data_IF_929289317827
#
_entry.id   IF_929289317827
#
_cell.length_a   1.000
_cell.length_b   1.000
_cell.length_c   1.000
_cell.angle_alpha   90.00
_cell.angle_beta   90.00
_cell.angle_gamma   90.00
#
_symmetry.space_group_name_H-M   'P 1'
#
loop_
_entity.id
_entity.type
_entity.pdbx_description
1 polymer ?
#
# COMPACT_ATOMS: atom_id res chain seq x y z
N UNK A 1 -13.13 -6.39 -4.92
CA UNK A 1 -14.12 -6.97 -5.39
C UNK A 1 -15.60 -6.21 -5.29
N UNK A 2 -15.94 -5.62 -4.32
CA UNK A 2 -16.86 -4.44 -4.28
C UNK A 2 -16.81 -3.61 -5.45
N UNK A 3 -15.81 -2.88 -5.86
CA UNK A 3 -16.01 -2.22 -6.91
C UNK A 3 -16.56 -2.85 -8.57
N UNK A 4 -15.60 -4.33 -8.73
CA UNK A 4 -15.86 -5.17 -9.75
C UNK A 4 -17.49 -5.49 -9.81
N UNK A 5 -18.28 -5.91 -8.47
CA UNK A 5 -19.27 -6.49 -8.38
C UNK A 5 -20.56 -5.17 -8.43
N UNK A 6 -20.29 -3.62 -8.70
CA UNK A 6 -21.00 -2.77 -9.10
C UNK A 6 -21.82 -2.22 -10.79
N UNK A 7 -20.61 -3.19 -11.59
CA UNK A 7 -20.80 -2.76 -12.83
C UNK A 7 -20.22 -3.83 -13.82
N UNK A 8 -21.22 -4.68 -14.77
CA UNK A 8 -19.96 -5.58 -15.79
C UNK A 8 -18.50 -4.72 -16.75
N UNK A 9 -18.06 -5.73 -17.22
CA UNK A 9 -16.89 -5.05 -17.92
C UNK A 9 -15.82 -3.99 -16.97
N UNK A 10 -15.80 -4.22 -15.51
CA UNK A 10 -14.51 -3.37 -15.29
C UNK A 10 -12.92 -3.90 -14.96
N UNK A 11 -12.67 -4.03 -15.51
CA UNK A 11 -11.21 -4.37 -15.80
C UNK A 11 -9.93 -4.22 -15.43
N UNK A 12 -9.65 -2.91 -15.08
CA UNK A 12 -8.51 -2.13 -14.48
C UNK A 12 -9.01 -1.55 -13.39
N UNK A 13 -8.09 -1.79 -11.53
CA UNK A 13 -7.84 -1.47 -10.89
C UNK A 13 -6.73 -0.49 -10.57
N UNK A 14 -6.77 0.85 -10.41
CA UNK A 14 -6.12 1.71 -9.68
C UNK A 14 -6.57 1.96 -8.13
N UNK A 15 -5.84 1.70 -7.26
CA UNK A 15 -5.95 1.68 -6.36
C UNK A 15 -5.15 2.39 -5.47
N UNK A 16 -5.76 3.43 -4.26
CA UNK A 16 -4.77 4.54 -3.35
C UNK A 16 -4.93 4.17 -2.36
N UNK A 17 -3.79 3.99 -1.38
CA UNK A 17 -3.92 4.01 0.09
C UNK A 17 -3.16 5.04 0.53
N UNK A 18 -3.46 5.96 1.15
CA UNK A 18 -3.39 6.88 2.09
C UNK A 18 -3.40 6.44 3.62
N UNK A 19 -2.76 6.90 4.41
CA UNK A 19 -2.74 7.11 5.94
C UNK A 19 -1.94 8.02 6.54
N UNK A 20 -2.72 8.69 8.12
CA UNK A 20 -2.06 9.57 8.82
C UNK A 20 -1.91 9.10 10.16
N UNK A 21 -1.08 9.32 10.61
CA UNK A 21 -0.22 8.49 11.90
C UNK A 21 1.04 8.01 11.69
N UNK A 22 1.93 7.16 12.97
CA UNK A 22 3.12 6.84 12.73
C UNK A 22 3.07 5.54 12.54
N UNK A 23 3.27 5.04 11.88
CA UNK A 23 3.70 3.72 12.08
C UNK A 23 4.56 3.17 13.26
N UNK A 24 3.83 1.66 13.98
CA UNK A 24 4.37 0.98 15.06
C UNK A 24 5.91 0.81 14.46
N UNK A 25 7.01 0.80 15.61
CA UNK A 25 8.00 -0.38 15.14
C UNK A 25 8.38 -1.26 15.01
N UNK A 26 7.43 -2.95 14.32
CA UNK A 26 7.19 -3.72 13.88
C UNK A 26 7.36 -3.47 12.41
N UNK A 27 6.14 -2.17 12.32
CA UNK A 27 5.60 -1.73 10.89
C UNK A 27 6.71 -1.28 10.34
N UNK A 28 7.60 -0.35 10.67
CA UNK A 28 8.87 0.47 10.52
C UNK A 28 10.04 -0.26 10.07
N UNK A 29 10.21 -1.66 10.73
CA UNK A 29 10.68 -2.58 10.45
C UNK A 29 10.63 -3.44 8.84
N UNK A 30 9.42 -3.57 8.52
CA UNK A 30 8.66 -4.10 7.75
C UNK A 30 8.54 -3.40 6.28
N UNK A 31 8.62 -2.18 6.61
CA UNK A 31 8.12 -0.91 5.80
C UNK A 31 9.87 -1.15 5.06
N UNK A 32 11.01 -1.08 5.97
CA UNK A 32 12.01 -1.07 5.01
C UNK A 32 12.57 -2.15 4.30
N UNK A 33 12.22 -3.11 4.95
CA UNK A 33 12.17 -4.18 3.73
C UNK A 33 11.61 -4.56 2.62
N UNK A 34 10.40 -3.79 2.47
CA UNK A 34 9.21 -3.37 1.51
C UNK A 34 10.10 -2.64 0.11
N UNK A 35 10.98 -1.44 1.01
CA UNK A 35 11.17 -0.46 0.39
C UNK A 35 13.14 -1.20 -0.36
N UNK A 36 13.16 -2.57 -0.13
CA UNK A 36 14.27 -2.82 -0.68
C UNK A 36 13.70 -3.49 -1.65
N UNK A 37 12.05 -4.13 -1.54
CA UNK A 37 12.10 -4.95 -2.96
C UNK A 37 11.77 -4.42 -3.98
N UNK A 38 11.91 -5.30 -5.10
CA UNK A 38 11.38 -4.75 -5.98
C UNK A 38 9.41 -4.81 -6.55
N UNK A 39 8.95 -3.85 -6.87
CA UNK A 39 7.63 -3.82 -6.87
C UNK A 39 7.26 -3.96 -8.15
N UNK A 40 5.93 -4.69 -8.61
CA UNK A 40 5.27 -5.06 -9.71
C UNK A 40 4.02 -4.48 -9.40
N UNK A 41 3.44 -4.20 -10.94
CA UNK A 41 1.71 -3.77 -11.16
C UNK A 41 1.22 -5.07 -12.28
N UNK A 42 0.30 -5.41 -12.41
CA UNK A 42 -0.25 -5.84 -13.47
C UNK A 42 -0.86 -5.22 -14.42
N UNK A 43 -0.55 -5.40 -16.12
CA UNK A 43 -0.84 -4.64 -17.21
C UNK A 43 -1.28 -5.70 -18.26
N UNK A 44 -2.47 -5.59 -18.85
CA UNK A 44 -2.88 -6.39 -19.53
C UNK A 44 -2.56 -7.75 -19.23
N UNK A 45 -2.78 -8.56 -18.02
CA UNK A 45 -2.69 -9.55 -17.13
C UNK A 45 -1.05 -9.88 -17.26
N UNK A 46 -0.52 -9.37 -17.33
CA UNK A 46 1.16 -9.42 -16.97
C UNK A 46 1.78 -8.97 -16.04
N UNK A 47 2.52 -9.14 -15.50
CA UNK A 47 3.55 -8.78 -13.96
C UNK A 47 4.57 -7.11 -14.97
N UNK A 48 4.44 -6.51 -14.61
CA UNK A 48 5.07 -5.36 -15.08
C UNK A 48 5.90 -4.70 -14.07
N UNK A 49 7.39 -4.42 -14.01
CA UNK A 49 8.38 -4.02 -12.92
C UNK A 49 8.00 -2.19 -12.62
N UNK A 50 7.66 -2.11 -11.81
CA UNK A 50 7.84 -0.44 -11.76
C UNK A 50 9.32 -0.21 -11.55
N UNK A 51 9.52 0.80 -12.54
CA UNK A 51 10.53 1.23 -12.46
C UNK A 51 11.31 2.06 -10.96
N UNK A 52 12.60 1.89 -10.89
CA UNK A 52 13.06 2.24 -9.47
C UNK A 52 12.92 3.99 -8.81
N UNK A 53 12.36 4.38 -7.92
CA UNK A 53 12.22 5.72 -7.15
C UNK A 53 10.84 5.87 -8.14
N UNK A 54 10.18 5.35 -8.90
CA UNK A 54 8.62 5.86 -9.32
C UNK A 54 7.73 6.47 -7.88
N UNK A 55 7.96 7.65 -8.32
CA UNK A 55 6.71 8.69 -7.30
C UNK A 55 5.93 9.13 -7.77
N UNK A 56 4.76 9.29 -7.59
CA UNK A 56 3.57 9.33 -8.12
C UNK A 56 2.80 10.47 -6.99
N UNK A 57 1.77 11.78 -7.78
CA UNK A 57 1.22 13.22 -7.16
C UNK A 57 -0.05 12.48 -7.18
N UNK A 58 -0.68 11.82 -6.29
CA UNK A 58 -2.12 11.56 -6.06
C UNK A 58 -3.25 12.68 -5.90
N UNK A 59 -4.01 12.72 -6.47
CA UNK A 59 -5.15 13.60 -5.37
C UNK A 59 -5.79 12.85 -4.64
N UNK A 60 -5.97 13.38 -3.20
CA UNK A 60 -6.65 12.70 -2.26
C UNK A 60 -7.89 12.81 -2.49
N UNK A 61 -8.79 11.83 -2.13
CA UNK A 61 -10.35 12.07 -3.13
C UNK A 61 -11.42 12.98 -1.36
N UNK A 62 -12.16 13.80 -1.90
CA UNK A 62 -12.87 14.31 -0.99
C UNK A 62 -12.16 15.45 -0.57
N UNK A 63 -10.77 15.61 -1.43
CA UNK A 63 -9.82 16.56 -0.68
C UNK A 63 -9.41 17.59 -1.45
N UNK A 64 -9.40 18.96 -1.61
CA UNK A 64 -8.42 20.02 -2.39
C UNK A 64 -6.93 19.85 -1.73
N UNK A 65 -6.58 18.40 -2.19
CA UNK A 65 -5.25 18.32 -2.12
C UNK A 65 -4.45 17.33 -2.67
N UNK A 66 -3.19 16.70 -2.46
CA UNK A 66 -2.36 15.77 -3.38
C UNK A 66 -1.57 15.17 -2.33
N UNK A 67 -1.11 14.35 -3.03
CA UNK A 67 -0.47 13.18 -1.58
C UNK A 67 0.53 12.51 -2.59
N UNK A 68 2.23 12.73 -1.91
CA UNK A 68 3.28 12.13 -2.66
C UNK A 68 3.10 10.53 -2.33
N UNK A 69 3.37 9.61 -3.46
CA UNK A 69 3.17 8.03 -3.44
C UNK A 69 4.12 7.33 -3.92
N UNK A 70 3.98 6.10 -3.64
CA UNK A 70 5.31 5.02 -4.37
C UNK A 70 4.41 3.50 -4.40
N UNK A 71 4.38 3.00 -5.28
CA UNK A 71 4.05 1.84 -5.50
C UNK A 71 3.95 0.69 -4.40
N UNK A 72 4.09 1.05 -3.08
CA UNK A 72 4.60 0.17 -2.18
C UNK A 72 3.36 -0.67 -1.30
N UNK A 73 2.42 -0.17 -1.17
CA UNK A 73 1.35 -0.53 -0.71
C UNK A 73 0.63 -1.64 -1.46
N UNK A 74 1.13 -1.83 -2.34
CA UNK A 74 0.25 -2.96 -3.25
C UNK A 74 0.56 -4.28 -3.72
N UNK A 75 2.15 -4.91 -2.72
CA UNK A 75 2.26 -5.58 -3.60
C UNK A 75 1.81 -7.22 -3.54
N UNK A 76 0.96 -7.57 -2.85
CA UNK A 76 -0.09 -8.60 -2.94
C UNK A 76 -0.93 -8.55 -4.13
N UNK A 77 -1.88 -7.13 -4.77
CA UNK A 77 -2.85 -6.92 -5.28
C UNK A 77 -2.55 -7.49 -6.83
N UNK A 78 -1.40 -7.14 -7.35
CA UNK A 78 -1.24 -7.54 -8.61
C UNK A 78 -1.33 -9.04 -8.28
N UNK A 79 -0.97 -9.61 -7.58
CA UNK A 79 -0.81 -11.42 -7.14
C UNK A 79 -2.27 -11.98 -7.02
N UNK A 80 -2.93 -11.34 -6.53
CA UNK A 80 -4.34 -11.70 -6.19
C UNK A 80 -5.28 -11.62 -7.40
N UNK A 81 -5.32 -10.73 -7.66
CA UNK A 81 -6.60 -10.24 -9.31
C UNK A 81 -5.33 -10.77 -10.52
N UNK A 82 -3.91 -11.33 -10.96
CA UNK A 82 -3.77 -12.30 -11.87
C UNK A 82 -4.27 -13.38 -11.90
N UNK A 83 -4.84 -14.10 -10.70
CA UNK A 83 -6.02 -14.91 -10.72
C UNK A 83 -7.80 -14.44 -10.96
N UNK A 84 -8.01 -13.65 -11.20
CA UNK A 84 -9.52 -12.98 -11.31
C UNK A 84 -9.65 -12.58 -13.05
N UNK A 85 -10.33 -13.45 -13.69
CA UNK A 85 -10.85 -13.11 -14.79
C UNK A 85 -11.05 -12.11 -15.39
N UNK A 86 -11.58 -11.16 -14.27
CA UNK A 86 -12.46 -9.82 -15.07
C UNK A 86 -11.22 -9.18 -14.99
N UNK A 87 -9.92 -9.33 -14.27
CA UNK A 87 -9.12 -8.06 -14.11
C UNK A 87 -8.06 -8.27 -14.92
N UNK A 88 -7.42 -7.28 -15.76
CA UNK A 88 -6.49 -7.43 -16.62
C UNK A 88 -5.49 -6.52 -16.15
N UNK A 89 -5.75 -5.26 -15.38
CA UNK A 89 -4.76 -4.43 -15.10
C UNK A 89 -5.06 -3.96 -13.64
N UNK A 90 -3.87 -3.76 -12.60
CA UNK A 90 -3.81 -3.03 -11.06
C UNK A 90 -2.85 -2.74 -10.91
N UNK A 91 -2.90 -1.20 -10.81
CA UNK A 91 -1.70 -0.05 -10.06
C UNK A 91 -2.24 -0.09 -8.86
N UNK A 92 -1.31 -0.12 -8.26
CA UNK A 92 -1.22 0.31 -6.56
C UNK A 92 -0.41 1.46 -6.01
N UNK A 93 -0.73 2.30 -5.63
CA UNK A 93 -0.23 3.71 -4.61
C UNK A 93 -0.28 3.90 -3.42
N UNK A 94 0.93 4.10 -2.91
CA UNK A 94 0.49 4.12 -1.40
C UNK A 94 1.08 5.24 -1.02
N UNK A 95 0.88 6.06 0.49
CA UNK A 95 1.35 6.69 0.64
C UNK A 95 0.78 7.54 2.24
N UNK A 96 2.11 8.43 2.75
CA UNK A 96 1.26 8.74 4.24
C UNK A 96 1.05 10.23 3.93
N UNK A 97 -0.05 11.04 4.31
CA UNK A 97 -0.47 12.36 4.32
C UNK A 97 0.63 13.39 4.56
N UNK A 98 1.94 12.92 5.26
CA UNK A 98 2.34 14.32 5.69
C UNK A 98 3.58 14.16 4.34
N UNK A 99 3.37 14.99 3.98
CA UNK A 99 4.32 15.07 2.41
C UNK A 99 5.97 14.90 3.34
N UNK A 100 6.79 15.50 4.32
CA UNK A 100 7.84 15.21 4.65
C UNK A 100 8.39 14.30 4.59
N UNK A 101 7.02 13.27 5.36
CA UNK A 101 7.62 12.02 5.82
C UNK A 101 7.87 11.22 4.44
N UNK A 102 6.89 11.48 3.50
CA UNK A 102 6.88 10.95 1.93
C UNK A 102 8.59 11.48 1.42
N UNK A 103 9.06 12.47 1.41
CA UNK A 103 10.37 12.88 1.51
C UNK A 103 11.38 12.02 1.66
N UNK A 104 11.39 11.66 3.10
CA UNK A 104 12.16 11.23 3.48
C UNK A 104 12.26 9.85 3.28
N UNK A 105 10.82 9.12 2.91
CA UNK A 105 10.82 7.59 2.24
C UNK A 105 11.10 7.67 1.03
N UNK A 106 11.10 8.93 -0.17
CA UNK A 106 12.04 8.72 -0.94
C UNK A 106 13.27 8.76 -1.16
N UNK A 107 13.87 9.45 -0.07
CA UNK A 107 15.60 9.60 0.13
C UNK A 107 15.85 8.20 0.72
N UNK A 108 15.35 7.54 1.57
CA UNK A 108 16.01 6.55 2.14
C UNK A 108 15.27 5.07 0.98
N UNK A 109 14.62 5.30 0.09
CA UNK A 109 14.60 4.37 -0.91
C UNK A 109 15.96 4.56 -1.64
N UNK A 110 16.34 5.70 -2.07
CA UNK A 110 17.08 5.82 -2.84
C UNK A 110 18.50 5.16 -2.32
N UNK A 111 18.50 5.75 -1.12
CA UNK A 111 19.78 5.42 0.27
C UNK A 111 20.09 3.84 -0.43
N UNK A 112 18.70 3.33 0.19
CA UNK A 112 18.52 1.48 -0.19
C UNK A 112 19.12 0.92 -1.24
N UNK A 113 18.92 1.78 -2.32
CA UNK A 113 19.11 1.06 -4.10
C UNK A 113 20.44 1.37 -4.33
N UNK A 114 21.14 2.54 -4.00
CA UNK A 114 22.12 2.87 -3.98
C UNK A 114 23.08 2.50 -3.42
N UNK A 115 23.29 2.59 -2.03
CA UNK A 115 24.00 1.68 -1.06
C UNK A 115 24.33 0.60 0.12
N UNK A 116 23.01 0.02 -0.24
CA UNK A 116 22.22 -1.45 0.61
C UNK A 116 22.29 -2.80 -0.42
N UNK A 117 21.36 -2.09 -1.23
CA UNK A 117 21.51 -3.38 -2.60
C UNK A 117 22.33 -3.92 -3.43
N UNK A 118 23.54 -3.38 -3.10
CA UNK A 118 25.32 -3.57 -3.48
C UNK A 118 26.00 -4.69 -2.56
N UNK A 119 25.12 -4.41 -1.53
CA UNK A 119 25.58 -5.25 -0.08
C UNK A 119 25.63 -6.56 -0.30
N UNK A 120 26.67 -7.68 0.12
CA UNK A 120 26.16 -9.18 0.45
C UNK A 120 25.02 -9.60 1.68
N UNK A 121 23.89 -10.19 1.21
CA UNK A 121 22.81 -10.16 1.88
C UNK A 121 22.91 -9.84 3.38
N UNK A 122 23.57 -10.84 3.84
CA UNK A 122 23.66 -10.17 5.75
C UNK A 122 23.93 -8.62 6.53
N UNK A 123 25.20 -8.32 5.20
CA UNK A 123 25.27 -7.00 5.83
C UNK A 123 23.54 -5.75 5.38
N UNK A 124 23.28 -6.24 3.98
CA UNK A 124 21.93 -5.52 3.80
C UNK A 124 20.54 -5.73 5.11
N UNK A 125 20.77 -6.77 5.33
CA UNK A 125 19.58 -6.99 6.48
C UNK A 125 20.30 -6.57 7.76
N UNK A 126 21.49 -6.00 8.03
CA UNK A 126 21.71 -5.84 9.39
C UNK A 126 21.88 -3.94 8.77
N UNK A 127 22.25 -3.78 7.75
CA UNK A 127 22.32 -2.24 7.08
C UNK A 127 20.48 -1.62 7.80
N UNK A 128 19.98 -2.25 7.11
CA UNK A 128 18.27 -2.00 7.47
C UNK A 128 18.01 -1.87 8.78
N UNK A 129 18.03 -3.04 9.05
CA UNK A 129 17.89 -2.89 10.96
C UNK A 129 18.34 -2.10 11.47
N UNK A 130 19.25 -1.12 11.39
CA UNK A 130 20.26 -0.09 11.67
C UNK A 130 19.21 0.75 11.31
N UNK A 131 18.72 1.37 10.24
CA UNK A 131 18.22 2.32 9.48
C UNK A 131 16.92 2.21 10.39
N UNK A 132 15.89 0.94 10.43
CA UNK A 132 14.46 1.12 11.04
C UNK A 132 14.77 1.22 12.88
N UNK A 133 15.95 0.81 13.35
CA UNK A 133 16.04 1.49 14.55
C UNK A 133 15.89 2.84 14.91
N UNK A 134 16.75 3.71 13.77
CA UNK A 134 16.84 5.48 13.68
C UNK A 134 15.37 6.00 13.61
N UNK A 135 14.75 5.34 12.96
CA UNK A 135 13.42 6.20 12.77
C UNK A 135 12.22 5.82 14.14
N UNK A 136 12.97 5.59 15.04
CA UNK A 136 12.03 5.06 16.47
C UNK A 136 11.76 6.65 17.07
N UNK A 137 10.63 6.72 16.94
CA UNK A 137 9.60 8.50 17.65
C UNK A 137 8.33 7.47 18.52
N UNK A 138 7.87 8.71 19.17
CA UNK A 138 6.97 8.58 20.49
C UNK A 138 5.84 8.05 19.38
N UNK A 139 5.18 6.46 19.80
CA UNK A 139 4.04 6.10 18.90
C UNK A 139 2.94 6.82 19.52
N UNK A 140 2.14 7.18 18.60
CA UNK A 140 0.61 8.09 19.06
C UNK A 140 -0.12 7.04 19.57
N UNK A 141 -1.58 7.12 19.97
CA UNK A 141 -2.26 5.97 20.48
C UNK A 141 -2.91 5.43 19.40
N UNK A 142 -2.86 4.56 19.41
CA UNK A 142 -3.16 3.79 17.72
C UNK A 142 -4.51 3.80 17.24
N UNK A 143 -5.68 3.92 18.39
CA UNK A 143 -7.08 3.58 18.20
C UNK A 143 -7.64 5.63 18.40
N UNK A 144 -6.90 6.63 18.35
CA UNK A 144 -7.03 7.85 18.18
C UNK A 144 -7.72 8.14 16.81
N UNK A 145 -8.76 8.28 16.55
CA UNK A 145 -9.85 8.61 15.61
C UNK A 145 -8.84 10.33 14.38
N UNK A 146 -8.17 11.07 15.51
CA UNK A 146 -7.63 11.97 14.98
C UNK A 146 -6.46 12.01 14.13
N UNK A 147 -5.80 11.15 15.02
CA UNK A 147 -4.77 10.88 14.59
C UNK A 147 -3.86 9.85 13.58
N UNK A 148 -4.95 8.81 13.54
CA UNK A 148 -4.73 7.22 12.91
C UNK A 148 -5.87 7.30 11.96
N UNK A 149 -6.04 8.11 10.59
CA UNK A 149 -7.23 7.96 9.67
C UNK A 149 -6.49 7.02 8.41
N UNK A 150 -7.25 6.51 7.67
CA UNK A 150 -6.65 5.90 6.47
C UNK A 150 -8.24 6.07 5.84
N UNK A 151 -7.16 6.32 3.92
CA UNK A 151 -8.09 6.12 2.74
C UNK A 151 -7.26 5.17 1.87
N UNK A 152 -8.69 4.77 1.85
CA UNK A 152 -8.50 3.06 0.61
C UNK A 152 -9.11 3.27 -0.58
N UNK A 153 -8.89 4.10 -1.45
CA UNK A 153 -9.87 4.40 -2.70
C UNK A 153 -9.28 3.31 -4.10
N UNK A 154 -10.63 2.65 -4.40
CA UNK A 154 -10.27 1.56 -5.61
C UNK A 154 -11.79 2.56 -6.87
N UNK A 155 -10.66 3.00 -7.55
CA UNK A 155 -11.29 3.33 -8.71
C UNK A 155 -10.86 2.44 -9.45
N UNK A 156 -12.38 1.73 -10.05
CA UNK A 156 -12.30 0.36 -11.22
C UNK A 156 -12.58 0.94 -12.37
N UNK A 157 -11.86 0.66 -13.67
CA UNK A 157 -12.58 1.41 -14.74
C UNK A 157 -12.58 0.26 -16.36
N UNK A 158 -13.39 0.25 -17.12
CA UNK A 158 -13.40 -0.51 -18.26
C UNK A 158 -14.11 -0.10 -19.17
N UNK A 159 -14.27 -0.72 -20.54
CA UNK A 159 -14.95 0.20 -21.77
C UNK A 159 -16.48 0.15 -21.34
N UNK A 160 -17.23 -0.48 -20.71
CA UNK A 160 -18.40 -0.19 -20.24
C UNK A 160 -19.02 0.88 -19.25
N UNK A 161 -18.03 1.14 -18.16
CA UNK A 161 -18.26 1.99 -16.84
C UNK A 161 -17.06 2.26 -16.07
N UNK A 162 -17.36 3.05 -15.32
CA UNK A 162 -15.74 3.59 -13.73
C UNK A 162 -17.05 3.05 -12.28
N UNK A 163 -16.64 3.38 -11.73
CA UNK A 163 -16.65 2.95 -10.60
C UNK A 163 -15.70 3.32 -9.54
N UNK A 164 -15.58 4.38 -8.44
CA UNK A 164 -15.04 3.97 -7.45
C UNK A 164 -15.66 4.18 -6.00
N UNK A 165 -14.71 3.19 -5.25
CA UNK A 165 -15.31 3.13 -3.93
C UNK A 165 -13.92 3.51 -2.99
N UNK A 166 -14.50 4.22 -2.21
CA UNK A 166 -13.88 4.99 -1.20
C UNK A 166 -14.09 4.65 0.19
N UNK A 167 -13.22 4.17 1.22
CA UNK A 167 -12.92 3.57 2.51
C UNK A 167 -12.14 4.33 3.33
N UNK A 168 -12.60 5.06 4.11
CA UNK A 168 -12.01 5.60 5.24
C UNK A 168 -12.19 5.04 6.75
N UNK A 169 -11.06 4.46 6.88
CA UNK A 169 -10.55 4.13 7.50
C UNK A 169 -10.54 5.12 9.55
N UNK A 170 -10.11 4.72 10.59
CA UNK A 170 -9.52 5.68 11.87
C UNK A 170 -8.39 5.09 12.18
N UNK A 171 -8.20 3.79 12.20
CA UNK A 171 -6.68 3.45 12.79
C UNK A 171 -6.54 1.88 11.91
N UNK A 172 -5.74 2.30 11.19
CA UNK A 172 -4.90 0.91 10.61
C UNK A 172 -4.76 -0.58 10.82
N UNK A 173 -4.38 -0.31 12.49
CA UNK A 173 -3.98 -1.48 13.20
C UNK A 173 -5.40 -2.30 13.15
N UNK A 174 -6.18 -1.65 13.85
CA UNK A 174 -7.72 -1.87 14.47
C UNK A 174 -8.46 -2.12 13.50
N UNK A 175 -8.32 -1.78 12.08
CA UNK A 175 -9.42 -2.50 10.99
C UNK A 175 -8.65 -3.55 10.32
N UNK A 176 -7.52 -3.61 10.87
CA UNK A 176 -6.20 -4.86 9.96
C UNK A 176 -7.13 -5.58 11.31
N UNK A 177 -6.91 -5.73 12.32
CA UNK A 177 -7.36 -6.85 12.98
C UNK A 177 -8.65 -7.00 13.47
N UNK A 178 -9.61 -5.65 13.07
CA UNK A 178 -11.20 -6.75 12.77
C UNK A 178 -11.51 -7.01 11.49
N UNK A 179 -10.73 -6.95 10.10
CA UNK A 179 -10.70 -7.85 9.23
C UNK A 179 -10.00 -9.08 9.59
N UNK A 180 -8.98 -9.32 9.96
CA UNK A 180 -8.37 -10.60 10.03
C UNK A 180 -9.56 -11.82 10.73
N UNK A 181 -10.13 -11.05 12.12
CA UNK A 181 -10.62 -11.87 12.69
C UNK A 181 -12.30 -12.30 12.12
N UNK A 182 -12.73 -10.96 11.33
CA UNK A 182 -13.89 -11.40 10.20
C UNK A 182 -13.42 -12.30 9.17
N UNK A 183 -12.40 -12.09 8.25
CA UNK A 183 -12.22 -13.71 7.90
C UNK A 183 -11.98 -14.74 8.46
N UNK A 184 -11.08 -14.70 9.28
CA UNK A 184 -11.14 -16.13 10.60
C UNK A 184 -12.67 -16.92 10.85
N UNK A 185 -13.68 -15.59 10.71
CA UNK A 185 -14.62 -16.42 11.44
C UNK A 185 -15.44 -16.91 10.14
N UNK A 186 -15.74 -16.10 8.92
CA UNK A 186 -15.74 -16.81 7.80
C UNK A 186 -15.41 -18.10 7.20
N UNK A 187 -14.49 -18.26 7.30
CA UNK A 187 -13.41 -19.24 7.46
C UNK A 187 -14.31 -20.25 8.27
N UNK A 188 -14.37 -20.32 9.14
CA UNK A 188 -15.32 -21.32 10.31
C UNK A 188 -16.26 -21.80 9.87
N UNK A 189 -17.26 -20.94 9.01
CA UNK A 189 -18.24 -21.21 9.10
C UNK A 189 -18.70 -21.62 7.65
N UNK A 190 -18.00 -21.90 6.60
CA UNK A 190 -17.53 -22.13 5.37
C UNK A 190 -17.86 -23.87 5.70
N UNK A 191 -18.93 -24.51 4.66
CA UNK A 191 -18.71 -26.01 4.88
C UNK A 191 -17.15 -26.57 4.19
N UNK A 192 -16.81 -27.68 4.72
CA UNK A 192 -15.56 -28.15 4.22
C UNK A 192 -15.36 -28.38 2.62
#
# INVERSE_FOLDING_TARGET
>A
NIALDQAPGLDTLDMLVLWKGFPTYASVQTIFTILKAEWYYLENNQYVQWPTLTTTECHVPGQHATALTLPWGGTSHPIWFKQDPRVSTVKVYGGVFAREVMDNVVAMTKMIDTDIKPLPFKEQEAALAKMAESVQGDMPPRENPRLNTSIDSVYASGPLGRVHVLIHGNCNYKQTGLMQAWAAMNLLQQPP
#
